data_IF_015033708737
#
_entry.id   IF_015033708737
#
_cell.length_a   1.000
_cell.length_b   1.000
_cell.length_c   1.000
_cell.angle_alpha   90.00
_cell.angle_beta   90.00
_cell.angle_gamma   90.00
#
_symmetry.space_group_name_H-M   'P 1'
#
loop_
_entity.id
_entity.type
_entity.pdbx_description
1 polymer ?
#
# COMPACT_ATOMS: atom_id res chain seq x y z
N UNK A 1 11.88 -19.95 -3.97
CA UNK A 1 11.16 -18.55 -4.74
C UNK A 1 10.47 -17.49 -3.50
N UNK A 2 10.33 -16.24 -3.89
CA UNK A 2 9.86 -15.21 -2.80
C UNK A 2 7.89 -15.29 -3.01
N UNK A 3 7.65 -15.19 -2.18
CA UNK A 3 6.09 -14.88 -2.34
C UNK A 3 5.56 -14.05 -3.24
N UNK A 4 6.49 -12.51 -3.08
CA UNK A 4 6.42 -11.56 -4.31
C UNK A 4 6.49 -11.94 -5.71
N UNK A 5 7.69 -12.90 -6.22
CA UNK A 5 7.71 -13.46 -7.40
C UNK A 5 6.78 -14.63 -7.67
N UNK A 6 6.15 -15.47 -6.55
CA UNK A 6 5.67 -16.74 -6.94
C UNK A 6 3.51 -16.37 -7.05
N UNK A 7 3.69 -14.99 -6.65
CA UNK A 7 2.10 -14.61 -7.18
C UNK A 7 2.16 -13.17 -7.63
N UNK A 8 3.59 -12.99 -8.23
CA UNK A 8 3.47 -11.55 -9.28
C UNK A 8 2.86 -9.99 -8.71
N UNK A 9 3.51 -10.13 -7.78
CA UNK A 9 3.06 -9.18 -6.98
C UNK A 9 2.88 -7.94 -7.33
N UNK A 10 4.24 -7.39 -7.82
CA UNK A 10 4.52 -6.12 -8.60
C UNK A 10 3.63 -5.91 -9.42
N UNK A 11 3.22 -6.66 -10.50
CA UNK A 11 2.47 -6.44 -11.30
C UNK A 11 0.71 -6.28 -10.51
N UNK A 12 0.60 -7.01 -9.50
CA UNK A 12 -0.98 -6.56 -9.10
C UNK A 12 -0.94 -4.92 -8.28
N UNK A 13 0.26 -4.75 -7.74
CA UNK A 13 0.47 -3.33 -7.24
C UNK A 13 0.46 -2.51 -8.19
N UNK A 14 0.84 -2.60 -10.08
CA UNK A 14 0.68 -1.60 -10.43
C UNK A 14 -0.93 -1.27 -10.95
N UNK A 15 -1.67 -2.55 -10.76
CA UNK A 15 -2.83 -3.24 -11.62
C UNK A 15 -3.81 -2.00 -10.29
N UNK A 16 -3.65 -1.85 -9.57
CA UNK A 16 -4.30 -1.36 -8.53
C UNK A 16 -3.90 -0.14 -8.43
N UNK A 17 -2.84 0.07 -8.94
CA UNK A 17 -1.91 1.87 -8.38
C UNK A 17 -2.62 2.72 -10.34
N UNK A 18 -2.49 1.78 -11.00
CA UNK A 18 -3.43 2.44 -12.20
C UNK A 18 -4.78 2.24 -12.08
N UNK A 19 -5.26 1.55 -11.72
CA UNK A 19 -7.26 1.41 -11.59
C UNK A 19 -7.48 2.51 -10.11
N UNK A 20 -6.77 3.20 -9.68
CA UNK A 20 -7.56 4.26 -8.61
C UNK A 20 -8.19 5.32 -9.40
N UNK A 21 -9.04 5.85 -9.28
CA UNK A 21 -10.05 6.79 -10.08
C UNK A 21 -9.64 8.07 -9.99
N UNK A 22 -9.82 8.63 -10.82
CA UNK A 22 -9.42 10.56 -10.81
C UNK A 22 -10.82 10.97 -10.70
N UNK A 23 -11.29 11.65 -9.41
CA UNK A 23 -12.24 12.33 -9.02
C UNK A 23 -12.35 13.67 -9.73
N UNK A 24 -11.52 14.18 -10.07
CA UNK A 24 -11.55 15.12 -11.31
C UNK A 24 -10.80 14.49 -12.80
N UNK A 25 -12.17 14.66 -13.45
CA UNK A 25 -11.74 14.08 -14.88
C UNK A 25 -10.59 14.68 -15.76
N UNK A 26 -10.84 16.24 -15.29
CA UNK A 26 -10.04 17.02 -16.33
C UNK A 26 -8.70 17.09 -15.69
N UNK A 27 -7.95 16.03 -14.79
CA UNK A 27 -6.72 15.87 -14.26
C UNK A 27 -6.65 17.33 -13.18
N UNK A 28 -5.49 16.37 -12.52
CA UNK A 28 -5.20 17.57 -11.46
C UNK A 28 -3.60 18.23 -11.77
N UNK A 29 -3.06 19.29 -11.44
CA UNK A 29 -1.80 19.63 -11.29
C UNK A 29 -0.80 18.83 -10.34
N UNK A 30 -1.59 18.31 -9.67
CA UNK A 30 -0.75 16.94 -8.53
C UNK A 30 -0.77 15.82 -9.13
N UNK A 31 -1.40 15.37 -10.29
CA UNK A 31 -1.21 13.41 -10.91
C UNK A 31 -2.32 13.01 -10.50
N UNK A 32 -2.07 11.65 -10.49
CA UNK A 32 -2.54 10.62 -9.42
C UNK A 32 -2.87 11.02 -7.97
N UNK A 33 -3.44 10.48 -7.13
CA UNK A 33 -3.79 10.44 -5.50
C UNK A 33 -2.50 9.11 -5.49
N UNK A 34 -1.83 9.48 -4.37
CA UNK A 34 -1.68 8.79 -3.31
C UNK A 34 -2.20 7.31 -2.93
N UNK A 35 -1.91 5.87 -2.70
CA UNK A 35 -2.36 5.02 -1.83
C UNK A 35 -1.56 4.83 -0.59
N UNK A 36 -1.75 4.57 0.63
CA UNK A 36 -1.00 4.23 1.53
C UNK A 36 -0.96 2.51 1.24
N UNK A 37 0.40 2.13 1.89
CA UNK A 37 0.67 0.64 2.05
C UNK A 37 -1.01 -0.53 2.66
N UNK A 38 -1.73 0.36 3.17
CA UNK A 38 -2.89 -0.07 4.08
C UNK A 38 -3.50 -0.15 2.48
N UNK A 39 -3.93 0.82 1.90
CA UNK A 39 -5.09 0.72 0.68
C UNK A 39 -4.60 -0.10 -0.23
N UNK A 40 -3.50 -0.14 -0.59
CA UNK A 40 -2.68 -1.13 -1.72
C UNK A 40 -3.09 -2.93 -1.25
N UNK A 41 -2.88 -2.88 -0.09
CA UNK A 41 -2.66 -4.10 0.82
C UNK A 41 -4.51 -4.61 0.75
N UNK A 42 -5.57 -3.77 1.13
CA UNK A 42 -6.71 -4.20 0.90
C UNK A 42 -7.31 -3.59 -0.70
N UNK A 43 -6.46 -3.88 -1.16
CA UNK A 43 -6.71 -3.84 -2.73
C UNK A 43 -6.72 -4.99 -3.13
N UNK A 44 -5.47 -5.45 -3.12
CA UNK A 44 -5.06 -6.59 -3.63
C UNK A 44 -5.62 -7.80 -2.79
N UNK A 45 -5.95 -7.94 -1.35
CA UNK A 45 -6.83 -8.99 -0.67
C UNK A 45 -8.24 -9.10 -1.34
N UNK A 46 -8.74 -7.51 -1.71
CA UNK A 46 -9.60 -7.94 -2.37
C UNK A 46 -10.38 -8.43 -3.65
N UNK A 47 -9.08 -8.33 -4.42
CA UNK A 47 -8.77 -8.73 -5.66
C UNK A 47 -8.27 -10.32 -5.65
N UNK A 48 -7.44 -10.84 -5.08
CA UNK A 48 -6.62 -11.66 -4.86
C UNK A 48 -6.24 -12.05 -3.47
N UNK A 49 -7.93 -12.57 -2.62
CA UNK A 49 -7.24 -12.78 -1.51
C UNK A 49 -5.86 -13.99 -1.00
N UNK A 50 -6.18 -14.69 -2.56
CA UNK A 50 -4.90 -15.92 -2.12
C UNK A 50 -3.36 -15.64 -1.67
N UNK A 51 -2.78 -14.32 -2.02
CA UNK A 51 -1.85 -13.78 -1.63
C UNK A 51 -1.61 -13.72 -0.22
N UNK A 52 -2.66 -12.94 0.69
CA UNK A 52 -2.19 -13.11 1.61
C UNK A 52 -2.83 -14.26 2.39
N UNK A 53 -3.64 -15.18 2.01
CA UNK A 53 -3.29 -16.34 2.55
C UNK A 53 -2.22 -17.23 2.38
N UNK A 54 -2.13 -17.30 1.17
CA UNK A 54 -0.16 -17.72 1.53
C UNK A 54 0.50 -17.49 2.59
N UNK A 55 0.80 -16.08 2.86
CA UNK A 55 1.42 -15.52 3.85
C UNK A 55 1.04 -16.18 5.29
N UNK A 56 -0.46 -16.36 5.32
CA UNK A 56 -0.63 -16.58 6.68
C UNK A 56 -0.76 -15.40 7.59
N UNK A 57 -0.79 -14.37 6.68
CA UNK A 57 -1.10 -12.66 7.29
C UNK A 57 -2.06 -11.90 7.53
N UNK A 58 -2.55 -11.62 8.44
CA UNK A 58 -3.67 -10.47 9.12
C UNK A 58 -3.20 -9.13 7.60
N UNK A 59 -4.60 -8.66 7.64
CA UNK A 59 -4.37 -7.44 6.74
C UNK A 59 -4.04 -6.27 7.63
N UNK A 60 -4.08 -6.03 8.37
CA UNK A 60 -3.75 -4.82 8.99
C UNK A 60 -3.25 -5.21 10.24
N UNK A 61 -2.70 -3.88 11.03
CA UNK A 61 -1.50 -3.79 12.12
C UNK A 61 -1.78 -3.13 13.25
N UNK A 62 -3.26 -2.56 13.26
CA UNK A 62 -3.69 -2.39 14.92
C UNK A 62 -5.16 -2.41 15.12
N UNK A 63 -5.11 -3.13 16.56
CA UNK A 63 -6.50 -3.68 16.92
C UNK A 63 -6.21 -5.04 17.07
N UNK A 64 -5.70 -5.90 16.46
CA UNK A 64 -5.23 -7.19 16.27
C UNK A 64 -4.18 -7.62 17.13
N UNK A 65 -2.97 -6.98 17.68
CA UNK A 65 -2.38 -7.03 18.22
C UNK A 65 -0.89 -7.98 17.59
N UNK A 66 -1.35 -8.17 16.01
CA UNK A 66 -0.08 -8.89 15.92
C UNK A 66 1.12 -7.78 15.19
N UNK A 67 2.19 -8.11 14.83
CA UNK A 67 3.15 -7.00 15.05
C UNK A 67 3.90 -7.33 13.32
N UNK A 68 3.34 -8.19 12.66
CA UNK A 68 3.20 -8.73 11.58
C UNK A 68 1.85 -8.34 10.80
N UNK A 69 1.82 -7.69 9.68
CA UNK A 69 0.73 -7.56 8.34
C UNK A 69 0.95 -7.43 7.33
N UNK A 70 -0.29 -7.82 6.56
CA UNK A 70 -0.27 -7.98 5.26
C UNK A 70 0.36 -6.48 4.36
N UNK A 71 -0.29 -5.29 5.20
CA UNK A 71 0.18 -3.94 4.87
C UNK A 71 1.60 -3.78 5.08
N UNK A 72 1.88 -4.20 5.83
CA UNK A 72 3.58 -4.09 6.68
C UNK A 72 3.95 -4.63 5.48
N UNK A 73 4.17 -6.02 5.17
CA UNK A 73 4.72 -6.72 4.65
C UNK A 73 5.09 -6.21 2.88
N UNK A 74 3.98 -5.52 2.45
CA UNK A 74 3.71 -4.79 1.38
C UNK A 74 4.73 -3.47 1.52
N UNK A 75 4.56 -3.22 2.35
CA UNK A 75 5.29 -1.70 2.71
C UNK A 75 6.82 -1.97 2.72
N UNK A 76 7.50 -2.88 3.63
CA UNK A 76 9.00 -3.25 3.86
C UNK A 76 9.43 -3.98 1.96
N UNK A 77 8.43 -4.91 1.47
CA UNK A 77 8.79 -5.21 0.39
C UNK A 77 9.17 -4.35 -1.02
N UNK A 78 8.26 -3.10 -0.79
CA UNK A 78 8.03 -1.95 -1.76
C UNK A 78 9.17 -1.18 -1.67
N UNK A 79 9.36 -1.12 0.15
CA UNK A 79 10.50 -0.38 0.10
C UNK A 79 12.04 -1.05 -0.22
N UNK A 80 11.83 -2.21 -0.33
CA UNK A 80 13.56 -3.09 -0.58
C UNK A 80 13.65 -3.06 -1.53
N UNK A 81 12.85 -3.31 -2.64
CA UNK A 81 12.98 -2.77 -4.01
C UNK A 81 13.30 -1.31 -4.35
N UNK A 82 12.49 -0.34 -4.35
CA UNK A 82 12.97 0.33 -4.45
C UNK A 82 14.45 1.14 -3.84
N UNK A 83 14.66 0.62 -3.29
CA UNK A 83 16.47 0.35 -2.52
C UNK A 83 17.25 0.21 -3.37
N UNK A 84 16.42 -1.69 -3.57
CA UNK A 84 17.38 -2.25 -4.52
C UNK A 84 17.60 -1.74 -6.30
N UNK A 85 16.67 -0.41 -6.75
CA UNK A 85 16.20 -0.21 -7.60
C UNK A 85 15.84 -1.67 -9.11
N UNK A 86 14.96 -2.07 -8.22
CA UNK A 86 14.19 -3.20 -8.53
C UNK A 86 12.60 -3.33 -8.54
N UNK A 87 12.23 -2.52 -8.31
CA UNK A 87 10.91 -1.67 -8.24
C UNK A 87 10.66 -1.23 -9.79
N UNK A 88 9.41 -1.82 -9.95
CA UNK A 88 8.77 -1.09 -11.58
C UNK A 88 9.10 0.99 -11.46
N UNK A 89 10.17 1.02 -12.69
CA UNK A 89 10.74 2.43 -12.74
C UNK A 89 9.12 3.79 -12.61
N UNK A 90 7.98 3.04 -13.31
CA UNK A 90 6.39 3.86 -13.26
C UNK A 90 6.10 3.94 -11.96
N UNK A 91 6.65 2.88 -10.76
CA UNK A 91 5.79 3.05 -9.64
C UNK A 91 6.52 4.06 -8.70
N UNK A 92 6.30 5.59 -8.19
CA UNK A 92 6.51 6.77 -7.27
C UNK A 92 6.44 6.52 -5.48
N UNK A 93 6.86 6.75 -4.95
CA UNK A 93 7.03 6.25 -3.48
C UNK A 93 6.99 7.71 -2.55
N UNK A 94 6.41 8.00 -1.87
CA UNK A 94 6.53 8.93 -0.50
C UNK A 94 6.17 8.57 0.69
N UNK A 95 5.86 9.85 1.36
CA UNK A 95 5.30 9.15 2.98
C UNK A 95 4.63 10.20 3.38
N UNK A 96 3.64 9.60 3.85
CA UNK A 96 2.65 11.01 4.49
C UNK A 96 3.70 11.59 6.71
N UNK A 97 3.47 12.23 6.00
CA UNK A 97 3.84 13.15 7.78
C UNK A 97 3.07 12.88 8.79
N UNK A 98 3.55 12.42 9.95
CA UNK A 98 2.70 12.25 10.89
C UNK A 98 2.29 12.90 11.90
N UNK A 99 2.79 14.53 11.89
CA UNK A 99 2.82 15.43 12.50
C UNK A 99 1.01 15.86 12.53
N UNK A 100 0.24 16.37 13.66
CA UNK A 100 -0.90 16.57 13.49
C UNK A 100 -1.81 15.43 13.18
N UNK A 101 -1.27 14.30 12.96
CA UNK A 101 -1.96 12.58 12.52
C UNK A 101 -2.44 12.41 13.79
N UNK A 102 -3.94 12.43 14.32
CA UNK A 102 -3.92 12.35 15.20
C UNK A 102 -4.52 10.30 15.59
N UNK A 103 -5.31 9.87 14.40
CA UNK A 103 -5.52 8.44 13.88
C UNK A 103 -5.58 8.25 11.91
N UNK A 104 -5.04 7.46 11.94
CA UNK A 104 -6.13 6.85 10.48
C UNK A 104 -6.52 5.68 10.42
N UNK A 105 -7.67 5.78 9.96
CA UNK A 105 -8.13 4.03 10.15
C UNK A 105 -8.57 3.68 8.56
N UNK A 106 -8.65 2.92 7.82
CA UNK A 106 -8.99 2.10 6.80
C UNK A 106 -10.27 1.18 6.95
N UNK A 107 -11.17 1.28 5.80
CA UNK A 107 -12.27 0.18 6.25
C UNK A 107 -12.02 -0.74 4.84
N UNK A 108 -11.97 -2.16 5.51
CA UNK A 108 -11.40 -3.50 4.63
C UNK A 108 -12.72 -3.60 3.95
N UNK A 109 -12.86 -4.77 3.03
CA UNK A 109 -14.10 -5.17 2.60
C UNK A 109 -15.18 -6.38 3.76
N UNK A 110 -14.70 -6.78 4.54
CA UNK A 110 -15.38 -7.27 5.20
C UNK A 110 -16.27 -6.19 6.75
N UNK A 111 -15.76 -5.56 6.19
CA UNK A 111 -16.48 -3.97 6.73
C UNK A 111 -15.91 -3.91 8.14
N UNK A 112 -14.77 -4.15 8.27
CA UNK A 112 -14.07 -4.09 9.47
C UNK A 112 -12.81 -3.12 9.44
N UNK A 113 -13.07 -2.29 10.28
CA UNK A 113 -11.73 -0.81 10.22
C UNK A 113 -10.82 -1.23 11.09
N UNK A 114 -9.70 -0.98 10.15
CA UNK A 114 -8.06 -1.07 10.25
C UNK A 114 -7.65 0.30 11.18
N UNK A 115 -6.75 0.62 12.04
CA UNK A 115 -5.80 1.78 12.72
C UNK A 115 -4.68 1.22 12.03
N UNK A 116 -4.24 2.47 11.09
CA UNK A 116 -2.68 2.65 10.98
C UNK A 116 -2.03 2.83 11.67
N UNK A 117 -1.09 1.48 12.33
CA UNK A 117 -0.27 1.81 13.69
C UNK A 117 0.98 2.90 12.91
N UNK A 118 1.26 3.79 12.62
CA UNK A 118 2.28 4.92 12.56
C UNK A 118 2.26 5.69 13.42
N UNK A 119 1.21 6.33 13.89
CA UNK A 119 1.64 7.38 14.59
C UNK A 119 2.30 6.90 15.85
N UNK A 120 2.05 5.89 16.62
CA UNK A 120 2.88 5.70 17.74
C UNK A 120 3.96 4.81 17.56
N UNK A 121 4.03 4.16 15.96
CA UNK A 121 5.74 3.36 16.26
C UNK A 121 7.04 4.31 15.35
N UNK A 122 6.67 5.39 15.36
CA UNK A 122 8.09 6.05 14.70
C UNK A 122 8.14 6.00 13.57
N UNK A 123 7.46 5.11 12.28
CA UNK A 123 7.96 5.10 11.25
C UNK A 123 6.69 6.13 10.55
N UNK A 124 7.63 6.38 9.41
CA UNK A 124 6.45 7.33 8.69
C UNK A 124 5.80 6.57 7.68
N UNK A 125 4.56 6.82 7.29
CA UNK A 125 3.59 5.98 6.64
C UNK A 125 3.53 5.95 5.02
N UNK A 126 4.74 4.97 4.36
CA UNK A 126 5.29 4.93 2.95
C UNK A 126 3.60 5.01 2.14
N UNK A 127 3.55 5.52 1.29
CA UNK A 127 2.61 6.04 0.26
C UNK A 127 3.60 5.50 -1.57
N UNK A 128 2.09 5.13 -2.14
CA UNK A 128 2.66 4.70 -3.85
C UNK A 128 1.26 5.54 -4.65
N UNK A 129 2.29 5.67 -5.63
CA UNK A 129 1.39 6.28 -6.72
C UNK A 129 1.91 5.54 -8.34
N UNK A 130 1.17 5.34 -9.40
CA UNK A 130 1.69 6.02 -10.79
C UNK A 130 2.27 7.00 -10.46
N UNK A 131 3.91 6.93 -11.35
CA UNK A 131 4.79 8.09 -11.33
C UNK A 131 4.27 8.99 -12.20
N UNK A 132 4.06 10.39 -12.86
CA UNK A 132 3.81 11.33 -13.99
C UNK A 132 4.64 11.00 -15.06
N UNK A 133 4.27 11.12 -16.14
CA UNK A 133 4.78 10.85 -16.91
C UNK A 133 5.78 12.15 -17.18
N UNK A 134 6.91 12.09 -17.42
CA UNK A 134 7.87 13.34 -17.28
C UNK A 134 7.83 14.19 -18.59
N UNK A 135 7.55 15.56 -18.42
CA UNK A 135 7.18 15.90 -19.91
C UNK A 135 8.67 16.97 -20.26
#
# INVERSE_FOLDING_TARGET
>A
MSTWSDHDLEAKVLEVLYGVPLENPLGHPFHRPFLTAYQVAICIDRRWPEVRESLGLPLGGLGIGARNSFAQYLARELSRRARAQTLSAEIEGGFLASQEVASLSFRGDDGVDFSASFVESGYDLSMYRIRPASN
#
